data_IF_115076514705
#
_entry.id   IF_115076514705
#
_cell.length_a   1.000
_cell.length_b   1.000
_cell.length_c   1.000
_cell.angle_alpha   90.00
_cell.angle_beta   90.00
_cell.angle_gamma   90.00
#
_symmetry.space_group_name_H-M   'P 1'
#
loop_
_entity.id
_entity.type
_entity.pdbx_description
1 polymer ?
#
# COMPACT_ATOMS: atom_id res chain seq x y z
N UNK A 1 -22.78 7.82 -7.31
CA UNK A 1 -23.39 7.08 -6.39
C UNK A 1 -24.19 6.05 -6.61
N UNK A 2 -24.28 5.61 -7.97
CA UNK A 2 -24.94 4.26 -8.69
C UNK A 2 -23.98 3.72 -8.82
N UNK A 3 -22.48 3.74 -9.32
CA UNK A 3 -22.12 3.16 -9.32
C UNK A 3 -21.00 2.55 -8.17
N UNK A 4 -20.70 3.76 -7.42
CA UNK A 4 -20.25 3.52 -6.13
C UNK A 4 -21.26 2.57 -5.18
N UNK A 5 -21.98 2.12 -5.04
CA UNK A 5 -23.18 1.85 -4.65
C UNK A 5 -22.98 -0.21 -4.42
N UNK A 6 -22.64 -0.58 -5.82
CA UNK A 6 -22.98 -1.72 -6.63
C UNK A 6 -21.50 -2.44 -6.41
N UNK A 7 -20.61 -1.82 -6.25
CA UNK A 7 -18.62 -2.23 -6.02
C UNK A 7 -19.20 -2.82 -4.48
N UNK A 8 -19.48 -2.01 -3.24
CA UNK A 8 -19.28 -2.38 -2.08
C UNK A 8 -20.67 -3.84 -1.75
N UNK A 9 -21.22 -4.15 -2.35
CA UNK A 9 -22.08 -5.26 -2.00
C UNK A 9 -22.09 -6.73 -2.30
N UNK A 10 -20.96 -6.37 -3.45
CA UNK A 10 -20.23 -8.04 -3.56
C UNK A 10 -19.02 -8.56 -2.88
N UNK A 11 -18.22 -7.53 -2.03
CA UNK A 11 -17.24 -8.55 -1.54
C UNK A 11 -17.76 -9.13 0.01
N UNK A 12 -19.05 -8.59 0.54
CA UNK A 12 -19.13 -9.26 1.84
C UNK A 12 -19.91 -10.49 1.98
N UNK A 13 -19.38 -11.14 1.89
CA UNK A 13 -19.74 -12.73 2.25
C UNK A 13 -18.34 -13.32 2.35
N UNK A 14 -17.83 -13.70 3.59
CA UNK A 14 -17.75 -15.03 4.93
C UNK A 14 -16.63 -14.13 6.04
N UNK A 15 -17.38 -14.40 6.94
CA UNK A 15 -16.82 -14.38 8.17
C UNK A 15 -16.32 -15.85 8.81
N UNK A 16 -15.54 -15.88 9.36
CA UNK A 16 -15.00 -16.79 9.79
C UNK A 16 -13.98 -17.02 10.91
N UNK A 17 -12.95 -16.07 12.07
CA UNK A 17 -12.28 -16.79 12.81
C UNK A 17 -11.54 -18.09 13.05
N UNK A 18 -10.04 -17.91 13.12
CA UNK A 18 -9.40 -19.14 14.36
C UNK A 18 -8.11 -18.26 14.07
N UNK A 19 -7.59 -17.99 15.40
CA UNK A 19 -6.72 -17.84 16.88
C UNK A 19 -5.72 -19.22 16.57
N UNK A 20 -4.42 -19.22 17.07
CA UNK A 20 -3.67 -19.78 17.47
C UNK A 20 -2.23 -19.52 18.09
N UNK A 21 -1.75 -19.28 19.20
CA UNK A 21 -0.54 -19.35 19.64
C UNK A 21 0.21 -20.20 18.97
N UNK A 22 1.68 -19.78 19.08
CA UNK A 22 2.37 -20.57 19.81
C UNK A 22 4.12 -19.99 20.12
N UNK A 23 4.84 -20.40 21.22
CA UNK A 23 5.94 -19.83 21.90
C UNK A 23 7.44 -21.09 21.59
N UNK A 24 8.47 -20.56 22.40
CA UNK A 24 9.61 -21.63 22.00
C UNK A 24 10.37 -21.24 21.07
N UNK A 25 12.06 -21.37 21.92
CA UNK A 25 12.86 -21.27 22.95
C UNK A 25 14.39 -20.78 22.52
N UNK A 26 14.84 -20.31 23.24
CA UNK A 26 16.51 -20.17 23.86
C UNK A 26 17.91 -21.38 23.21
N UNK A 27 18.88 -21.34 22.73
CA UNK A 27 19.77 -20.47 23.76
C UNK A 27 21.50 -20.95 22.73
N UNK A 28 22.64 -20.97 23.23
CA UNK A 28 23.62 -19.94 22.61
C UNK A 28 25.17 -20.37 22.84
N UNK A 29 25.94 -19.28 21.87
CA UNK A 29 27.26 -19.19 22.76
C UNK A 29 27.89 -18.32 21.70
N UNK A 30 29.16 -17.88 22.05
CA UNK A 30 29.81 -16.98 22.49
C UNK A 30 31.12 -16.58 21.15
N UNK A 31 31.48 -15.11 20.35
CA UNK A 31 32.79 -15.28 19.75
C UNK A 31 32.93 -13.55 20.69
N UNK A 32 34.01 -13.19 21.23
CA UNK A 32 34.26 -11.62 21.41
C UNK A 32 35.30 -11.31 20.81
N UNK A 33 34.91 -9.59 20.06
CA UNK A 33 36.19 -8.38 19.61
C UNK A 33 35.50 -6.85 19.82
N UNK A 34 35.90 -6.12 20.79
CA UNK A 34 35.65 -4.64 20.17
C UNK A 34 34.72 -4.25 21.36
N UNK A 35 35.29 -3.02 22.09
CA UNK A 35 34.44 -2.20 22.76
C UNK A 35 34.68 -0.86 21.09
N UNK A 36 33.17 -0.38 21.24
CA UNK A 36 32.63 1.01 20.67
C UNK A 36 31.48 1.09 21.16
N UNK A 37 31.10 2.05 21.72
CA UNK A 37 30.15 2.76 22.44
C UNK A 37 28.60 2.05 21.90
N UNK A 38 28.06 1.36 22.24
CA UNK A 38 26.15 1.09 22.48
C UNK A 38 25.39 0.62 21.47
N UNK A 39 26.41 -0.22 20.23
CA UNK A 39 25.15 -1.29 19.39
C UNK A 39 24.73 -2.20 20.37
N UNK A 40 23.15 -2.57 19.50
CA UNK A 40 22.69 -3.47 20.28
C UNK A 40 23.28 -4.33 19.01
N UNK A 41 22.95 -5.42 19.18
CA UNK A 41 23.79 -6.57 18.51
C UNK A 41 22.52 -7.19 17.73
N UNK A 42 21.12 -6.91 18.40
CA UNK A 42 19.88 -7.42 18.06
C UNK A 42 19.11 -6.78 16.89
N UNK A 43 19.83 -5.07 16.85
CA UNK A 43 19.56 -4.18 16.21
C UNK A 43 20.39 -3.05 15.55
N UNK A 44 20.58 -4.00 14.32
CA UNK A 44 21.48 -2.64 13.33
C UNK A 44 20.86 -1.79 12.92
N UNK A 45 21.63 -0.37 13.18
CA UNK A 45 21.09 1.20 12.88
C UNK A 45 21.63 1.13 11.66
N UNK A 46 20.34 1.03 10.29
CA UNK A 46 21.02 1.31 9.37
C UNK A 46 20.06 2.67 8.74
N UNK A 47 21.14 3.66 8.02
CA UNK A 47 20.91 4.12 7.21
C UNK A 47 19.71 3.63 5.96
N UNK A 48 18.16 4.54 5.58
CA UNK A 48 17.19 4.02 4.89
C UNK A 48 17.07 2.80 4.22
N UNK A 49 16.11 1.96 5.00
CA UNK A 49 15.43 1.29 4.08
C UNK A 49 15.22 -0.35 5.17
N UNK A 50 14.08 -1.10 5.38
CA UNK A 50 13.48 -2.30 5.21
C UNK A 50 13.95 -2.72 6.61
N UNK A 51 12.57 -2.10 7.58
CA UNK A 51 12.54 -2.85 8.82
C UNK A 51 11.65 -3.94 9.09
N UNK A 52 12.14 -5.47 8.85
CA UNK A 52 11.53 -6.63 9.40
C UNK A 52 11.30 -6.71 10.53
N UNK A 53 10.25 -6.88 10.76
CA UNK A 53 8.87 -7.26 12.23
C UNK A 53 9.02 -5.92 12.83
N UNK A 54 8.10 -4.83 12.72
CA UNK A 54 7.77 -3.35 13.63
C UNK A 54 5.88 -3.25 13.34
N UNK A 55 5.55 -3.29 14.77
CA UNK A 55 4.20 -3.20 14.52
C UNK A 55 4.18 -1.23 14.28
N UNK A 56 3.95 -1.25 13.31
CA UNK A 56 3.67 0.18 12.83
C UNK A 56 2.32 1.14 12.96
N UNK A 57 1.67 1.85 12.95
CA UNK A 57 1.78 3.12 14.24
C UNK A 57 0.67 2.71 15.37
N UNK A 58 1.03 2.20 16.36
CA UNK A 58 0.49 2.80 17.87
C UNK A 58 0.87 3.89 18.37
N UNK A 59 -0.50 4.30 18.71
CA UNK A 59 -0.06 5.62 19.74
C UNK A 59 0.23 5.48 21.09
N UNK A 60 0.58 6.40 21.60
CA UNK A 60 1.06 6.32 22.94
C UNK A 60 -0.52 6.61 23.52
N UNK A 61 0.13 6.73 24.74
CA UNK A 61 -1.04 7.58 25.95
C UNK A 61 -1.58 8.73 25.75
N UNK A 62 -0.56 9.70 24.95
CA UNK A 62 -0.15 11.03 24.93
C UNK A 62 -0.92 10.91 22.80
N UNK A 63 -0.95 10.44 22.27
CA UNK A 63 -1.10 10.06 20.57
C UNK A 63 -0.29 10.15 20.04
N UNK A 64 1.02 10.43 20.30
CA UNK A 64 2.55 10.21 19.61
C UNK A 64 2.93 8.64 18.72
N UNK A 65 2.94 9.03 17.60
CA UNK A 65 3.02 8.37 16.88
C UNK A 65 4.51 7.26 17.43
N UNK A 66 4.90 6.17 17.87
CA UNK A 66 5.99 5.51 18.01
C UNK A 66 5.96 3.97 17.45
N UNK A 67 7.47 3.74 17.34
CA UNK A 67 7.26 2.72 16.83
C UNK A 67 8.12 1.65 18.03
N UNK A 68 8.23 0.19 17.75
CA UNK A 68 8.57 -0.74 18.59
C UNK A 68 9.36 -1.05 18.34
N UNK A 69 10.17 -1.67 17.87
CA UNK A 69 10.59 -3.17 17.57
C UNK A 69 10.56 -4.23 18.01
N UNK A 70 9.72 -5.56 17.75
CA UNK A 70 9.48 -6.06 18.30
C UNK A 70 10.23 -7.26 18.95
N UNK A 71 11.25 -7.51 18.16
CA UNK A 71 12.79 -8.04 18.94
C UNK A 71 13.45 -7.92 20.04
N UNK A 72 13.82 -6.04 20.23
CA UNK A 72 14.42 -5.74 21.07
C UNK A 72 13.28 -4.63 22.19
N UNK A 73 12.15 -4.42 21.91
CA UNK A 73 11.06 -3.78 22.71
C UNK A 73 11.84 -2.24 22.72
N UNK A 74 12.92 -1.88 22.21
CA UNK A 74 12.81 -0.28 21.46
C UNK A 74 12.17 0.22 21.31
N UNK A 75 11.47 1.27 21.65
CA UNK A 75 10.61 2.56 21.28
C UNK A 75 11.49 3.29 21.03
N UNK A 76 11.34 3.85 18.92
CA UNK A 76 11.45 4.63 18.89
C UNK A 76 10.54 5.78 18.60
N UNK A 77 10.83 7.44 19.17
CA UNK A 77 9.94 8.48 18.88
C UNK A 77 10.09 8.67 17.34
N UNK A 78 9.39 8.39 16.55
CA UNK A 78 9.43 9.22 15.31
C UNK A 78 9.48 10.91 15.49
N UNK A 79 10.47 11.31 15.82
CA UNK A 79 10.77 13.02 15.75
C UNK A 79 10.99 12.93 13.92
N UNK A 80 9.85 13.55 13.34
CA UNK A 80 9.47 13.56 12.31
C UNK A 80 9.38 14.65 12.60
N UNK A 81 10.55 15.52 11.66
CA UNK A 81 10.30 17.15 11.67
C UNK A 81 9.64 17.79 10.51
N UNK A 82 8.93 18.85 10.98
CA UNK A 82 7.64 18.96 10.44
C UNK A 82 6.52 19.73 10.78
N UNK A 83 6.17 20.40 11.13
CA UNK A 83 4.67 20.98 12.15
C UNK A 83 3.48 20.17 11.87
N UNK A 84 2.41 20.22 12.66
CA UNK A 84 1.11 20.52 12.72
C UNK A 84 0.61 19.18 11.63
N UNK A 85 0.39 18.16 12.55
CA UNK A 85 -0.32 17.16 11.86
C UNK A 85 -2.02 17.76 11.25
N UNK A 86 -2.00 17.45 9.38
CA UNK A 86 -2.76 18.03 8.95
C UNK A 86 -3.71 16.26 9.26
N UNK A 87 -4.81 16.35 9.53
CA UNK A 87 -5.84 15.40 9.40
C UNK A 87 -6.20 15.38 8.33
N UNK A 88 -6.01 14.19 7.36
CA UNK A 88 -6.44 14.09 6.66
C UNK A 88 -5.43 14.17 4.90
N UNK A 89 -5.26 14.06 3.66
CA UNK A 89 -5.00 14.32 2.66
C UNK A 89 -4.26 15.14 2.41
N UNK A 90 -2.88 15.17 2.08
CA UNK A 90 -2.44 16.05 1.57
C UNK A 90 -2.21 16.12 0.28
N UNK A 91 -1.74 17.70 -0.46
CA UNK A 91 -2.26 17.97 -2.30
C UNK A 91 -0.52 18.70 -2.35
N UNK A 92 0.02 18.38 -3.42
CA UNK A 92 0.37 19.17 -3.99
C UNK A 92 0.39 19.72 -5.46
N UNK A 93 0.06 21.24 -5.65
CA UNK A 93 -0.66 21.50 -6.56
C UNK A 93 0.23 21.17 -7.43
N UNK A 94 0.34 21.18 -9.05
CA UNK A 94 0.87 20.87 -10.33
C UNK A 94 0.67 22.40 -11.29
N UNK A 95 0.06 23.65 -10.91
CA UNK A 95 0.16 24.38 -11.33
C UNK A 95 -0.94 24.42 -13.23
N UNK A 96 -1.31 23.61 -13.13
CA UNK A 96 -1.83 23.56 -14.29
C UNK A 96 -3.75 22.90 -14.23
N UNK A 97 -3.99 23.54 -12.40
CA UNK A 97 -5.31 23.15 -12.18
C UNK A 97 -5.10 22.03 -11.75
N UNK A 98 -4.38 20.54 -11.88
CA UNK A 98 -4.57 19.56 -10.75
C UNK A 98 -3.15 19.62 -9.93
N UNK A 99 -3.72 18.78 -8.94
CA UNK A 99 -3.15 18.34 -8.02
C UNK A 99 -2.98 16.72 -7.92
N UNK A 100 -1.61 16.35 -7.61
CA UNK A 100 -1.08 15.18 -6.78
C UNK A 100 -1.29 14.71 -5.35
N UNK A 101 -1.50 13.84 -4.85
CA UNK A 101 -1.61 13.85 -3.03
C UNK A 101 -0.03 13.15 -3.16
N UNK A 102 0.20 14.12 -2.13
CA UNK A 102 1.50 13.74 -1.50
C UNK A 102 1.85 12.39 -1.09
N UNK A 103 0.82 12.67 0.46
CA UNK A 103 1.17 12.17 1.73
C UNK A 103 -0.30 11.76 2.46
N UNK A 104 -0.60 11.11 3.21
CA UNK A 104 -2.10 11.17 4.55
C UNK A 104 -1.05 11.40 5.27
N UNK A 105 -2.08 12.25 6.03
CA UNK A 105 -1.38 12.75 7.41
C UNK A 105 -1.31 11.48 8.61
N UNK A 106 -2.98 10.93 8.56
CA UNK A 106 -3.18 9.48 9.39
C UNK A 106 -3.56 8.60 8.42
N UNK A 107 -4.02 7.64 8.90
CA UNK A 107 -3.82 5.83 8.13
C UNK A 107 -5.04 5.02 8.76
N UNK A 108 -5.73 6.00 9.78
CA UNK A 108 -6.37 5.06 11.23
C UNK A 108 -8.05 4.80 10.59
N UNK A 109 -8.36 4.82 8.90
CA UNK A 109 -9.54 4.75 8.79
C UNK A 109 -9.40 3.40 7.89
N UNK A 110 -10.50 2.37 8.28
CA UNK A 110 -10.26 0.98 6.97
C UNK A 110 -11.04 1.62 6.04
N UNK A 111 -10.90 2.83 5.08
CA UNK A 111 -11.63 2.82 3.48
C UNK A 111 -11.49 4.49 3.61
N UNK A 112 -10.25 4.96 2.77
CA UNK A 112 -10.17 6.39 2.28
C UNK A 112 -10.90 6.81 0.86
N UNK A 113 -11.46 7.57 0.91
CA UNK A 113 -11.54 7.74 -0.32
C UNK A 113 -10.91 9.30 -0.49
N UNK A 114 -10.51 9.17 -1.56
CA UNK A 114 -9.66 10.33 -2.65
C UNK A 114 -10.98 10.69 -3.39
N UNK A 115 -11.04 12.08 -3.09
CA UNK A 115 -11.91 13.18 -4.16
C UNK A 115 -11.44 13.30 -5.29
N UNK A 116 -12.09 13.29 -6.13
CA UNK A 116 -11.79 13.50 -7.63
C UNK A 116 -11.10 15.28 -7.56
N UNK A 117 -11.44 16.13 -6.47
CA UNK A 117 -11.16 17.52 -6.79
C UNK A 117 -10.57 17.77 -5.20
N UNK A 118 -9.12 18.68 -5.44
CA UNK A 118 -9.07 18.92 -3.79
C UNK A 118 -9.51 20.18 -3.53
N UNK A 119 -9.36 20.58 -2.48
CA UNK A 119 -10.33 22.22 -2.00
C UNK A 119 -10.51 23.47 -2.47
N UNK A 120 -8.84 23.70 -3.37
CA UNK A 120 -8.80 24.61 -4.34
C UNK A 120 -9.63 24.48 -5.72
N UNK A 121 -9.93 23.40 -5.49
CA UNK A 121 -11.00 22.94 -7.07
C UNK A 121 -10.19 21.95 -7.82
N UNK A 122 -8.76 22.18 -7.86
CA UNK A 122 -7.17 21.38 -8.54
C UNK A 122 -8.06 20.20 -8.76
N UNK A 123 -8.25 19.56 -9.95
CA UNK A 123 -8.31 17.77 -9.95
C UNK A 123 -6.89 16.74 -9.42
N UNK A 124 -7.43 16.24 -9.09
CA UNK A 124 -6.61 14.62 -8.28
C UNK A 124 -6.35 13.78 -9.43
N UNK A 125 -4.78 14.48 -9.71
CA UNK A 125 -4.36 13.63 -11.03
C UNK A 125 -3.38 12.26 -10.61
N UNK A 126 -2.64 12.42 -9.99
CA UNK A 126 -1.47 11.88 -9.70
C UNK A 126 -1.39 11.24 -7.85
N UNK A 127 -0.73 10.22 -7.67
CA UNK A 127 -0.60 9.36 -6.06
C UNK A 127 1.06 9.55 -6.20
N UNK A 128 1.39 10.44 -5.14
CA UNK A 128 3.01 10.60 -5.20
C UNK A 128 3.59 9.28 -4.62
N UNK A 129 5.06 9.27 -4.71
CA UNK A 129 6.13 7.86 -3.91
C UNK A 129 5.41 7.71 -2.64
N UNK A 130 5.20 7.01 -2.16
CA UNK A 130 4.97 7.00 -0.62
C UNK A 130 4.05 7.08 0.01
N UNK A 131 3.04 7.67 -0.64
CA UNK A 131 1.66 8.66 -0.16
C UNK A 131 0.87 7.99 0.63
N UNK A 132 1.20 6.68 0.18
CA UNK A 132 -0.39 5.51 1.41
C UNK A 132 0.65 4.57 1.82
N UNK A 133 1.83 4.76 1.89
CA UNK A 133 3.00 3.76 2.57
C UNK A 133 2.52 3.29 3.92
N UNK A 134 2.60 1.97 4.21
CA UNK A 134 1.99 1.46 5.31
C UNK A 134 0.44 2.03 6.15
N UNK A 135 -0.38 2.41 5.03
CA UNK A 135 -1.26 2.31 5.58
C UNK A 135 -1.82 1.13 6.16
N UNK A 136 -1.95 0.09 7.41
CA UNK A 136 -1.86 -1.04 8.16
C UNK A 136 -3.42 -1.19 8.18
N UNK A 137 -4.39 -0.25 8.58
CA UNK A 137 -5.61 -0.24 8.80
C UNK A 137 -6.15 -0.60 7.79
N UNK A 138 -6.48 0.01 6.57
CA UNK A 138 -6.81 0.73 5.37
C UNK A 138 -6.84 -0.85 4.32
N UNK A 139 -8.58 -1.26 4.22
CA UNK A 139 -9.28 -2.14 3.73
C UNK A 139 -9.62 -2.12 2.16
N UNK A 140 -9.91 -0.54 1.99
CA UNK A 140 -10.29 -0.39 0.92
C UNK A 140 -9.83 0.88 0.12
N UNK A 141 -9.44 1.95 -0.93
CA UNK A 141 -9.71 2.89 -1.32
C UNK A 141 -10.52 2.89 -2.68
N UNK A 142 -11.37 3.88 -2.22
CA UNK A 142 -11.91 4.91 -3.63
C UNK A 142 -10.93 5.79 -4.13
N UNK A 143 -10.89 5.37 -6.07
CA UNK A 143 -10.15 6.17 -6.18
C UNK A 143 -10.86 7.11 -7.50
N UNK A 144 -10.15 8.29 -7.36
CA UNK A 144 -11.41 9.08 -8.56
C UNK A 144 -11.08 8.92 -10.10
N UNK A 145 -11.88 8.64 -10.82
CA UNK A 145 -12.24 8.68 -12.39
C UNK A 145 -10.86 9.38 -13.29
N UNK A 146 -10.28 10.44 -12.51
CA UNK A 146 -9.92 11.94 -12.81
C UNK A 146 -7.62 11.28 -12.89
N UNK A 147 -7.58 10.16 -11.94
CA UNK A 147 -6.54 9.53 -11.46
C UNK A 147 -5.82 8.95 -12.77
N UNK A 148 -4.60 9.60 -13.04
CA UNK A 148 -3.80 9.30 -14.43
C UNK A 148 -2.38 8.10 -14.22
N UNK A 149 -1.98 8.76 -12.92
CA UNK A 149 -0.39 7.99 -12.19
C UNK A 149 -0.28 7.57 -10.78
N UNK A 150 -0.31 6.42 -10.50
CA UNK A 150 0.06 6.12 -9.34
C UNK A 150 1.60 5.36 -9.42
N UNK A 151 2.44 6.50 -8.42
CA UNK A 151 4.07 6.37 -8.47
C UNK A 151 4.71 5.06 -7.59
N UNK A 152 5.76 4.75 -7.50
CA UNK A 152 6.41 4.19 -6.80
C UNK A 152 6.07 3.97 -5.32
N UNK A 153 5.85 2.79 -4.77
CA UNK A 153 5.69 2.51 -3.68
C UNK A 153 4.32 3.00 -3.06
N UNK A 154 3.57 3.52 -3.47
CA UNK A 154 2.05 4.24 -3.54
C UNK A 154 0.99 3.87 -2.61
N UNK A 155 0.74 2.32 -2.65
CA UNK A 155 0.39 1.79 -1.71
C UNK A 155 0.94 0.25 -1.38
N UNK A 156 2.35 0.67 -0.69
CA UNK A 156 3.11 -0.73 -0.66
C UNK A 156 3.35 -0.54 0.98
N UNK A 157 2.91 -1.74 1.37
CA UNK A 157 2.48 -2.20 3.05
C UNK A 157 1.37 -2.10 3.59
N UNK A 158 0.28 -1.66 2.57
CA UNK A 158 -0.85 -1.89 3.15
C UNK A 158 -1.33 -2.92 3.30
N UNK A 159 -1.07 -3.56 4.20
CA UNK A 159 -1.44 -5.01 4.85
C UNK A 159 -2.91 -5.49 4.92
N UNK A 160 -3.29 -4.39 5.43
CA UNK A 160 -5.46 -4.87 5.14
C UNK A 160 -6.33 -4.62 3.69
N UNK A 161 -5.18 -4.04 3.01
CA UNK A 161 -6.37 -4.15 1.84
C UNK A 161 -6.39 -5.24 0.96
N UNK A 162 -7.84 -4.87 0.65
CA UNK A 162 -8.32 -6.52 0.31
C UNK A 162 -8.46 -6.45 -1.38
N UNK A 163 -8.83 -5.31 -1.77
CA UNK A 163 -8.78 -5.46 -3.19
C UNK A 163 -9.15 -3.43 -3.42
N UNK A 164 -8.92 -3.87 -4.57
CA UNK A 164 -8.40 -2.34 -5.43
C UNK A 164 -8.82 -2.13 -7.07
N UNK A 165 -9.53 -1.04 -7.23
CA UNK A 165 -10.17 -0.70 -8.66
C UNK A 165 -9.18 0.25 -8.87
N UNK A 166 -8.26 -0.37 -10.33
CA UNK A 166 -7.61 1.07 -10.88
C UNK A 166 -8.44 2.39 -11.78
N UNK A 167 -8.46 3.23 -11.83
CA UNK A 167 -8.96 3.62 -12.69
C UNK A 167 -8.72 3.85 -14.20
N UNK A 168 -10.12 3.80 -14.97
CA UNK A 168 -10.09 4.13 -16.45
C UNK A 168 -8.58 4.85 -17.21
N UNK A 169 -8.07 6.02 -16.32
CA UNK A 169 -6.92 6.79 -17.00
C UNK A 169 -5.82 6.56 -16.44
N UNK A 170 -5.56 5.04 -15.43
CA UNK A 170 -4.30 5.17 -15.21
C UNK A 170 -3.60 4.10 -15.95
N UNK A 171 -2.08 5.00 -16.36
CA UNK A 171 -1.62 3.91 -17.63
C UNK A 171 -0.23 3.20 -17.31
N UNK A 172 -0.02 3.96 -15.88
CA UNK A 172 1.21 3.04 -15.09
C UNK A 172 1.40 3.06 -14.20
N UNK A 173 1.64 2.31 -13.19
CA UNK A 173 2.31 1.49 -11.70
C UNK A 173 3.20 1.54 -11.59
N UNK A 174 3.82 2.72 -10.53
CA UNK A 174 5.68 3.06 -10.30
C UNK A 174 5.83 1.59 -9.62
N UNK A 175 7.46 1.39 -9.42
CA UNK A 175 7.91 0.24 -8.75
C UNK A 175 7.69 -0.12 -7.26
N UNK A 176 7.48 -1.09 -6.89
CA UNK A 176 6.74 -1.37 -5.46
C UNK A 176 5.41 -1.05 -5.22
N UNK A 177 4.31 0.07 -6.29
CA UNK A 177 2.93 0.50 -5.97
C UNK A 177 2.40 -0.25 -5.04
N UNK A 178 2.44 -1.80 -5.05
CA UNK A 178 1.27 -2.72 -4.22
C UNK A 178 2.41 -3.06 -3.13
N UNK A 179 3.45 -3.37 -2.94
CA UNK A 179 4.40 -4.41 -2.75
C UNK A 179 4.12 -4.33 -1.25
N UNK A 180 4.08 -5.85 -0.84
CA UNK A 180 3.57 -6.43 0.19
C UNK A 180 2.21 -6.20 1.05
N UNK A 181 1.13 -5.85 0.00
CA UNK A 181 -0.01 -5.98 0.46
C UNK A 181 -0.85 -7.27 0.77
N UNK A 182 -0.45 -8.07 2.07
CA UNK A 182 -0.62 -9.48 2.41
C UNK A 182 -1.60 -9.86 2.36
N UNK A 183 -3.14 -9.24 2.19
CA UNK A 183 -4.63 -9.61 1.95
C UNK A 183 -5.03 -9.24 0.49
N UNK A 184 -4.64 -8.47 0.10
CA UNK A 184 -4.69 -7.90 -1.18
C UNK A 184 -5.00 -9.34 -2.47
N UNK A 185 -6.13 -9.64 -2.83
CA UNK A 185 -6.62 -10.93 -3.27
C UNK A 185 -7.20 -10.62 -4.76
N UNK A 186 -8.00 -9.71 -4.70
CA UNK A 186 -7.72 -9.19 -6.62
C UNK A 186 -7.56 -8.07 -6.57
N UNK A 187 -6.94 -7.41 -8.06
CA UNK A 187 -7.54 -6.16 -8.41
C UNK A 187 -8.38 -5.97 -9.89
N UNK A 188 -8.57 -4.74 -10.04
CA UNK A 188 -9.04 -4.83 -11.57
C UNK A 188 -8.45 -3.34 -12.26
N UNK A 189 -7.79 -3.54 -13.28
CA UNK A 189 -6.95 -3.13 -13.65
C UNK A 189 -7.73 -2.18 -15.69
N UNK A 190 -6.99 -1.02 -15.70
CA UNK A 190 -8.34 -0.84 -16.78
C UNK A 190 -7.20 -0.95 -18.42
N UNK A 191 -8.46 -0.93 -19.08
CA UNK A 191 -7.63 -0.73 -20.59
C UNK A 191 -6.24 -0.21 -20.96
N UNK A 192 -6.10 0.99 -20.56
CA UNK A 192 -5.50 2.14 -20.55
C UNK A 192 -4.14 1.59 -19.70
N UNK A 193 -4.40 0.41 -19.28
CA UNK A 193 -2.97 0.36 -18.48
C UNK A 193 -1.40 -0.11 -19.46
N UNK A 194 -0.67 0.34 -18.95
CA UNK A 194 0.58 0.30 -20.12
C UNK A 194 2.00 -0.02 -19.09
N UNK A 195 2.17 -0.20 -18.44
CA UNK A 195 2.87 -0.84 -17.90
C UNK A 195 2.88 -0.86 -15.99
N UNK A 196 3.49 -1.85 -15.38
CA UNK A 196 3.07 -2.35 -13.97
C UNK A 196 4.73 -2.10 -13.79
N UNK A 197 5.47 -1.85 -13.28
CA UNK A 197 6.68 -1.35 -12.65
C UNK A 197 7.16 -2.62 -12.20
N UNK A 198 8.81 -2.73 -11.31
CA UNK A 198 9.28 -3.56 -10.40
C UNK A 198 8.84 -3.91 -9.13
N UNK A 199 8.88 -5.38 -9.07
CA UNK A 199 8.26 -5.52 -7.52
C UNK A 199 6.96 -5.04 -7.50
N UNK A 200 6.11 -4.55 -8.09
CA UNK A 200 4.68 -4.02 -8.08
C UNK A 200 3.83 -4.64 -7.04
N UNK A 201 3.41 -5.92 -6.99
CA UNK A 201 2.65 -6.46 -6.36
C UNK A 201 3.72 -7.85 -5.74
N UNK A 202 5.14 -8.26 -5.58
CA UNK A 202 5.56 -8.88 -4.72
C UNK A 202 5.33 -9.04 -3.29
N UNK A 203 5.46 -10.21 -2.98
CA UNK A 203 4.67 -10.44 -1.54
C UNK A 203 3.25 -10.27 -1.56
N UNK A 204 2.86 -9.92 -2.47
CA UNK A 204 1.16 -9.86 -2.75
C UNK A 204 0.53 -11.28 -2.23
N UNK A 205 0.53 -12.08 -1.44
CA UNK A 205 0.79 -13.48 -1.67
C UNK A 205 -1.00 -14.23 -1.43
N UNK A 206 -1.98 -12.98 -1.64
CA UNK A 206 -3.58 -13.76 -1.79
C UNK A 206 -4.01 -13.42 -3.28
N UNK A 207 -2.93 -12.92 -3.51
CA UNK A 207 -3.59 -12.76 -5.15
C UNK A 207 -4.15 -14.11 -5.60
N UNK A 208 -5.08 -13.82 -6.10
CA UNK A 208 -5.78 -14.58 -6.51
C UNK A 208 -7.02 -14.35 -7.69
N UNK A 209 -7.24 -13.03 -7.99
CA UNK A 209 -8.09 -12.96 -9.22
C UNK A 209 -7.38 -11.60 -9.80
N UNK A 210 -7.48 -11.51 -11.12
CA UNK A 210 -6.97 -10.37 -11.79
C UNK A 210 -8.46 -9.79 -13.13
N UNK A 211 -8.55 -8.62 -12.71
CA UNK A 211 -9.94 -8.26 -13.64
C UNK A 211 -9.08 -7.54 -14.83
N UNK A 212 -9.36 -7.46 -15.96
CA UNK A 212 -9.21 -6.73 -16.86
C UNK A 212 -10.08 -6.51 -17.62
N UNK A 213 -9.79 -4.95 -18.02
CA UNK A 213 -11.33 -4.62 -18.94
C UNK A 213 -10.90 -4.30 -20.09
N UNK A 214 -9.50 -4.64 -20.30
CA UNK A 214 -9.30 -4.90 -21.89
C UNK A 214 -9.32 -6.38 -22.70
N UNK A 215 -8.73 -6.63 -23.59
CA UNK A 215 -9.08 -8.32 -24.31
C UNK A 215 -7.60 -8.82 -23.39
N UNK A 216 -7.70 -9.96 -24.29
CA UNK A 216 -6.40 -11.02 -23.54
C UNK A 216 -5.30 -10.41 -24.76
N UNK A 217 -5.51 -9.76 -25.80
CA UNK A 217 -4.35 -9.03 -26.61
C UNK A 217 -3.90 -8.00 -26.02
N UNK A 218 -4.85 -6.95 -25.30
CA UNK A 218 -4.28 -6.04 -24.68
C UNK A 218 -3.56 -6.36 -23.68
N UNK A 219 -3.79 -7.51 -22.84
CA UNK A 219 -3.02 -8.08 -21.61
C UNK A 219 -1.76 -7.95 -21.65
N UNK A 220 -1.50 -9.06 -23.15
CA UNK A 220 -0.22 -9.81 -23.70
C UNK A 220 0.88 -8.71 -24.15
N UNK A 221 0.06 -6.48 -24.35
CA UNK A 221 0.71 -5.57 -24.55
C UNK A 221 1.19 -4.71 -23.11
N UNK A 222 0.72 -5.19 -22.37
CA UNK A 222 1.23 -4.91 -20.84
C UNK A 222 2.42 -4.46 -20.80
N UNK A 223 3.32 -4.07 -20.28
CA UNK A 223 4.76 -4.22 -19.88
C UNK A 223 4.69 -4.38 -18.53
N UNK A 224 5.20 -5.50 -18.17
CA UNK A 224 5.08 -5.98 -16.66
C UNK A 224 6.05 -6.21 -16.33
N UNK A 225 7.10 -5.20 -15.43
CA UNK A 225 8.32 -5.44 -15.42
C UNK A 225 8.70 -7.30 -14.32
N UNK A 226 9.68 -7.63 -13.85
CA UNK A 226 10.30 -8.31 -12.80
C UNK A 226 9.58 -8.39 -11.56
N UNK A 227 9.12 -9.23 -10.77
CA UNK A 227 8.86 -9.46 -9.28
C UNK A 227 7.47 -9.13 -9.12
N UNK A 228 6.52 -9.30 -10.01
CA UNK A 228 5.17 -9.05 -10.70
C UNK A 228 4.76 -10.71 -10.57
N UNK A 229 5.21 -11.51 -9.86
CA UNK A 229 4.98 -13.17 -10.03
C UNK A 229 3.22 -13.57 -9.51
N UNK A 230 3.02 -12.64 -8.66
CA UNK A 230 1.42 -12.86 -8.49
C UNK A 230 0.35 -12.70 -9.59
N UNK A 231 1.30 -11.77 -10.20
CA UNK A 231 -0.37 -11.11 -11.43
C UNK A 231 0.08 -12.60 -12.74
N UNK A 232 1.30 -13.58 -13.00
CA UNK A 232 1.04 -14.14 -13.71
C UNK A 232 0.81 -15.73 -12.95
N UNK A 233 1.44 -15.80 -12.01
CA UNK A 233 1.26 -17.77 -11.34
C UNK A 233 0.04 -17.55 -10.51
N UNK A 234 -0.78 -16.72 -9.86
CA UNK A 234 -1.24 -17.30 -8.86
C UNK A 234 -3.00 -16.63 -9.24
N UNK A 235 -3.32 -15.59 -9.75
CA UNK A 235 -4.19 -14.80 -10.38
C UNK A 235 -4.88 -15.78 -11.17
N UNK A 236 -6.21 -15.64 -11.24
CA UNK A 236 -7.39 -16.15 -12.50
C UNK A 236 -7.12 -14.66 -13.22
N UNK A 237 -6.79 -14.71 -14.47
CA UNK A 237 -7.38 -13.38 -15.17
C UNK A 237 -8.62 -13.49 -15.95
N UNK A 238 -9.46 -12.30 -15.83
CA UNK A 238 -10.65 -12.63 -16.28
C UNK A 238 -10.65 -10.92 -17.31
N UNK A 239 -10.75 -11.24 -18.73
CA UNK A 239 -10.09 -10.13 -19.60
C UNK A 239 -11.60 -9.56 -19.90
N UNK A 240 -11.91 -8.23 -20.59
CA UNK A 240 -13.05 -7.88 -21.37
C UNK A 240 -14.06 -7.80 -19.84
N UNK A 241 -14.14 -7.80 -18.53
CA UNK A 241 -14.63 -7.20 -17.52
C UNK A 241 -15.06 -5.66 -17.73
N UNK A 242 -16.50 -5.69 -17.86
CA UNK A 242 -17.29 -4.52 -17.84
C UNK A 242 -17.96 -4.42 -16.08
N UNK A 243 -17.80 -3.74 -15.79
CA UNK A 243 -18.78 -3.35 -14.01
C UNK A 243 -20.04 -3.20 -14.25
N UNK A 244 -20.57 -4.36 -14.64
CA UNK A 244 -22.33 -4.02 -14.76
C UNK A 244 -23.22 -3.22 -13.79
#
# INVERSE_FOLDING_TARGET
MKKLLGILLLFSLCLSVFACDNTDKTDPDDIKVGEDEGEDKNCKKHDYGIWDIVKYPTKDAWGQNKRTCTKCGKTEYQEIPFGSYSVGLVYVSNGDGTCDIERVGTCDDTEIIIPPTNSAGEKVTGIREFAFYQCVEVTSFVLPDSLVSISAGAFSACYKLTSIVIPDGVAFIGNSGFYDCKKLNAIVLPVAMKTIGYNCFDLCNRMSRIFYSGSESDWKNITIHTGNEPLHKKGILVCNYVEK
#
